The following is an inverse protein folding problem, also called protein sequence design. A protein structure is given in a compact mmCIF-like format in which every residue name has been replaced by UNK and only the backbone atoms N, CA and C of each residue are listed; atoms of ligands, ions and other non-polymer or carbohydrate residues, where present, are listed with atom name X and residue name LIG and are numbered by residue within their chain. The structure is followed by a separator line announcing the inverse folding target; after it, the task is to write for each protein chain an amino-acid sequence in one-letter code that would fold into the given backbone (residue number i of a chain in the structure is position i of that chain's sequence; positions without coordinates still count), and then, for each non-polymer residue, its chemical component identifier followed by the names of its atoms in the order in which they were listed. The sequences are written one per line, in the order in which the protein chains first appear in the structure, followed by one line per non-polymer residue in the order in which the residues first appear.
data_IF_259269288959
#
_entry.id   IF_259269288959
#
_cell.length_a   1.000
_cell.length_b   1.000
_cell.length_c   1.000
_cell.angle_alpha   90.00
_cell.angle_beta   90.00
_cell.angle_gamma   90.00
#
_symmetry.space_group_name_H-M   'P 1'
#
loop_
_entity.id
_entity.type
_entity.pdbx_description
1 polymer ?
#
# COMPACT_ATOMS: atom_id res chain seq x y z
N UNK A 1 -8.17 12.62 9.40
CA UNK A 1 -8.26 12.91 8.55
C UNK A 1 -7.07 11.37 7.77
N UNK A 2 -5.52 11.75 8.48
CA UNK A 2 -4.89 10.97 8.03
C UNK A 2 -5.21 9.29 8.10
N UNK A 3 -5.73 9.44 9.17
CA UNK A 3 -5.75 7.65 9.99
C UNK A 3 -7.25 7.00 8.80
N UNK A 4 -7.71 8.02 7.95
CA UNK A 4 -9.32 7.37 7.05
C UNK A 4 -8.26 6.86 5.75
N UNK A 5 -7.15 7.65 5.25
CA UNK A 5 -6.74 6.94 4.16
C UNK A 5 -5.64 6.24 4.57
N UNK A 6 -5.22 5.83 5.33
CA UNK A 6 -4.34 4.33 6.24
C UNK A 6 -5.50 3.23 6.27
N UNK A 7 -6.51 3.45 6.41
CA UNK A 7 -7.55 2.46 6.46
C UNK A 7 -8.38 2.07 5.19
N UNK A 8 -8.18 3.10 4.31
CA UNK A 8 -8.53 2.66 2.90
C UNK A 8 -7.34 2.04 2.38
N UNK A 9 -6.54 2.49 2.57
CA UNK A 9 -5.24 1.51 1.33
C UNK A 9 -5.09 0.16 2.65
N UNK A 10 -5.23 0.06 3.47
CA UNK A 10 -5.07 -1.63 4.05
C UNK A 10 -6.89 -2.35 3.43
N UNK A 11 -7.73 -1.45 3.37
CA UNK A 11 -8.91 -2.72 2.77
C UNK A 11 -8.71 -2.51 1.28
N UNK A 12 -7.89 -1.91 0.45
CA UNK A 12 -7.60 -2.22 -0.77
C UNK A 12 -6.18 -3.00 -1.04
N UNK A 13 -5.48 -3.28 0.00
CA UNK A 13 -4.53 -4.32 0.33
C UNK A 13 -4.83 -5.61 0.71
N UNK A 14 -6.24 -5.47 1.45
CA UNK A 14 -6.55 -6.77 1.62
C UNK A 14 -7.48 -7.21 0.17
N UNK A 15 -8.20 -6.27 -0.34
CA UNK A 15 -8.94 -6.89 -1.57
C UNK A 15 -7.84 -7.35 -2.75
N UNK A 16 -6.97 -6.81 -2.49
CA UNK A 16 -6.20 -7.22 -4.27
C UNK A 16 -5.52 -8.95 -3.26
N UNK A 17 -5.02 -8.48 -1.64
CA UNK A 17 -4.61 -9.83 -1.57
C UNK A 17 -5.72 -11.46 -1.48
N UNK A 18 -6.66 -11.05 -1.59
CA UNK A 18 -7.89 -11.96 -2.14
C UNK A 18 -7.72 -12.32 -3.53
N UNK A 19 -7.47 -11.33 -4.07
CA UNK A 19 -7.82 -11.63 -5.90
C UNK A 19 -6.35 -12.17 -6.20
N UNK A 20 -5.24 -11.82 -5.40
CA UNK A 20 -4.07 -12.79 -6.16
C UNK A 20 -4.10 -13.92 -5.55
N UNK A 21 -4.78 -14.54 -4.18
CA UNK A 21 -4.96 -15.51 -3.52
C UNK A 21 -5.50 -16.86 -4.35
N UNK A 22 -6.82 -15.56 -5.31
CA UNK A 22 -7.38 -16.55 -6.17
C UNK A 22 -7.20 -16.78 -7.25
N UNK A 23 -5.93 -16.39 -7.76
CA UNK A 23 -5.27 -16.34 -8.91
C UNK A 23 -6.22 -14.99 -9.93
N UNK A 24 -6.94 -14.38 -9.83
CA UNK A 24 -7.75 -13.09 -10.65
C UNK A 24 -6.86 -12.05 -10.26
N UNK A 25 -5.48 -12.15 -11.42
CA UNK A 25 -4.76 -11.14 -11.60
C UNK A 25 -5.69 -9.87 -12.39
N UNK A 26 -6.46 -9.96 -12.80
CA UNK A 26 -7.77 -8.45 -13.92
C UNK A 26 -8.19 -7.88 -12.85
N UNK A 27 -8.77 -8.25 -11.36
CA UNK A 27 -9.33 -7.35 -11.04
C UNK A 27 -8.25 -7.12 -9.79
N UNK A 28 -7.68 -7.76 -9.21
CA UNK A 28 -6.08 -7.34 -8.60
C UNK A 28 -5.49 -6.39 -9.19
N UNK A 29 -5.44 -6.22 -10.53
CA UNK A 29 -5.17 -5.07 -11.07
C UNK A 29 -5.82 -3.87 -11.60
N UNK A 30 -7.41 -4.09 -11.99
CA UNK A 30 -8.39 -3.28 -11.94
C UNK A 30 -8.30 -2.55 -10.37
N UNK A 31 -8.11 -3.22 -9.12
CA UNK A 31 -8.77 -2.44 -7.86
C UNK A 31 -7.15 -1.73 -7.57
N UNK A 32 -6.12 -1.79 -7.82
CA UNK A 32 -4.94 -1.10 -7.85
C UNK A 32 -4.88 0.03 -8.81
N UNK A 33 -5.44 0.20 -10.07
CA UNK A 33 -5.56 0.96 -10.97
C UNK A 33 -6.54 1.54 -11.24
N UNK A 34 -7.44 1.73 -10.55
CA UNK A 34 -8.95 2.50 -10.11
C UNK A 34 -8.77 3.86 -9.20
N UNK A 35 -9.14 5.04 -9.88
CA UNK A 35 -9.32 5.16 -11.54
C UNK A 35 -8.81 5.62 -11.74
N UNK A 36 -7.21 5.09 -11.83
CA UNK A 36 -6.24 5.94 -13.28
C UNK A 36 -5.00 5.13 -13.19
N UNK A 37 -4.02 5.89 -13.83
CA UNK A 37 -3.07 5.12 -13.25
C UNK A 37 -2.06 5.35 -12.16
N UNK A 38 -1.36 4.09 -11.61
CA UNK A 38 -1.23 4.65 -10.15
C UNK A 38 -2.34 4.48 -9.35
N UNK A 39 -3.73 4.15 -9.16
CA UNK A 39 -5.07 4.55 -8.96
C UNK A 39 -5.01 5.40 -7.80
N UNK A 40 -5.04 4.16 -6.45
CA UNK A 40 -5.21 5.18 -5.35
C UNK A 40 -3.56 5.34 -4.63
N UNK A 41 -2.80 4.25 -4.77
CA UNK A 41 -1.55 4.92 -4.82
C UNK A 41 -1.04 6.05 -4.63
N UNK A 42 -0.64 7.11 -5.69
CA UNK A 42 -0.92 8.27 -5.49
C UNK A 42 -1.00 9.66 -4.66
N UNK A 43 -2.23 9.48 -4.42
CA UNK A 43 -3.04 10.49 -3.79
C UNK A 43 -2.67 9.72 -1.87
N UNK A 44 -2.06 8.67 -1.91
CA UNK A 44 -1.94 7.82 -0.65
C UNK A 44 -0.69 8.29 -0.42
N UNK A 45 0.35 8.29 -1.10
CA UNK A 45 1.49 8.56 -1.18
C UNK A 45 1.99 9.83 -0.75
N UNK A 46 0.94 10.66 -1.53
CA UNK A 46 1.24 12.15 -1.01
C UNK A 46 0.77 12.79 0.03
N UNK A 47 -0.42 11.51 0.99
CA UNK A 47 -1.01 12.32 2.03
C UNK A 47 0.09 11.75 3.03
N UNK A 48 0.98 10.53 3.07
CA UNK A 48 1.58 10.07 3.99
C UNK A 48 3.32 10.75 3.81
N UNK A 49 3.73 10.79 2.70
CA UNK A 49 4.63 12.29 2.78
C UNK A 49 4.20 13.81 3.63
N UNK A 50 3.11 14.04 3.56
CA UNK A 50 2.80 15.19 3.94
C UNK A 50 3.00 15.08 5.51
N UNK A 51 2.37 13.82 5.64
CA UNK A 51 2.54 13.52 7.43
C UNK A 51 3.59 13.45 8.16
N UNK A 52 4.41 13.22 7.06
CA UNK A 52 6.23 12.56 7.39
C UNK A 52 6.94 13.97 7.81
N UNK A 53 6.34 14.45 8.85
CA UNK A 53 7.64 15.40 9.65
C UNK A 53 9.26 15.37 9.94
N UNK A 54 9.01 14.06 10.43
CA UNK A 54 10.59 13.64 10.86
C UNK A 54 11.06 12.96 9.43
N UNK A 55 12.41 12.64 9.90
CA UNK A 55 13.66 11.75 8.94
C UNK A 55 13.05 10.62 8.86
N UNK A 56 12.80 9.91 10.00
CA UNK A 56 12.77 8.68 10.14
C UNK A 56 11.07 8.07 9.36
N UNK A 57 10.08 9.01 9.60
CA UNK A 57 9.20 9.34 8.95
C UNK A 57 9.27 9.33 7.50
N UNK A 58 10.23 9.76 6.79
CA UNK A 58 9.66 10.55 5.58
C UNK A 58 10.85 8.75 5.32
N UNK A 59 11.96 8.39 5.87
CA UNK A 59 12.50 6.99 5.08
C UNK A 59 12.03 5.88 5.07
N UNK A 60 11.06 5.64 5.66
CA UNK A 60 9.89 4.96 5.89
C UNK A 60 8.47 5.15 5.20
N UNK A 61 8.18 6.40 4.96
CA UNK A 61 7.16 6.58 3.58
C UNK A 61 8.13 6.39 2.14
N UNK A 62 9.09 6.55 2.36
CA UNK A 62 9.80 6.27 0.71
C UNK A 62 10.20 4.97 0.99
N UNK A 63 10.26 3.99 1.61
CA UNK A 63 10.09 2.85 1.45
C UNK A 63 8.91 1.74 0.92
N UNK A 64 7.74 2.34 1.83
CA UNK A 64 6.97 2.58 1.53
C UNK A 64 5.98 2.92 -0.01
N UNK A 65 5.99 3.74 -0.70
CA UNK A 65 6.47 4.18 -1.73
C UNK A 65 7.03 3.33 -3.06
N UNK A 66 8.15 3.26 -2.61
CA UNK A 66 8.83 1.95 -3.34
C UNK A 66 8.12 0.84 -4.21
N UNK A 67 7.55 0.41 -2.31
CA UNK A 67 6.54 -1.10 -2.23
C UNK A 67 5.41 -0.85 -3.29
N UNK A 68 5.16 0.05 -3.24
CA UNK A 68 3.46 0.88 -3.68
C UNK A 68 4.24 0.38 -5.07
N UNK A 69 4.76 1.31 -5.84
CA UNK A 69 5.05 1.11 -7.19
C UNK A 69 5.55 0.43 -7.86
N UNK A 70 6.45 -0.66 -6.91
CA UNK A 70 6.85 -2.23 -7.37
C UNK A 70 5.73 -2.62 -8.06
N UNK A 71 4.70 -2.76 -6.81
CA UNK A 71 3.25 -3.30 -6.78
C UNK A 71 2.84 -2.76 -8.21
N UNK A 72 2.45 -1.76 -8.84
CA UNK A 72 2.01 -1.15 -9.74
C UNK A 72 2.85 -1.76 -10.96
N UNK A 73 4.16 -1.95 -11.13
CA UNK A 73 4.69 -2.12 -12.27
C UNK A 73 4.91 -3.54 -12.48
N UNK A 74 4.69 -4.46 -11.28
CA UNK A 74 4.31 -5.99 -11.49
C UNK A 74 3.38 -6.13 -11.69
N UNK A 75 1.75 -5.03 -11.44
CA UNK A 75 0.87 -5.65 -12.16
C UNK A 75 0.55 -4.55 -13.44
N UNK A 76 1.18 -4.14 -13.94
CA UNK A 76 1.24 -3.39 -15.87
C UNK A 76 2.08 -5.05 -16.18
N UNK A 77 3.45 -5.34 -15.70
CA UNK A 77 3.62 -6.89 -16.08
C UNK A 77 3.13 -8.00 -16.15
N UNK A 78 2.05 -8.06 -15.66
CA UNK A 78 1.19 -9.14 -14.67
C UNK A 78 1.44 -10.63 -14.50
N UNK A 79 2.96 -9.61 -13.50
CA UNK A 79 3.48 -11.17 -13.17
C UNK A 79 3.52 -11.01 -11.45
N UNK A 80 2.27 -11.45 -11.23
CA UNK A 80 1.39 -11.99 -9.89
C UNK A 80 2.61 -12.35 -8.61
N UNK A 81 3.52 -13.00 -9.13
CA UNK A 81 4.40 -13.17 -8.04
C UNK A 81 5.80 -11.94 -7.49
N UNK A 82 5.70 -11.09 -8.06
CA UNK A 82 5.86 -9.88 -8.14
C UNK A 82 5.09 -8.82 -7.36
N UNK A 83 4.11 -9.13 -7.61
CA UNK A 83 2.74 -8.19 -6.76
C UNK A 83 3.09 -9.04 -5.16
N UNK A 84 2.76 -10.01 -5.38
CA UNK A 84 2.69 -10.62 -3.51
C UNK A 84 4.08 -10.40 -3.01
N UNK A 85 5.24 -10.31 -4.18
CA UNK A 85 6.72 -10.09 -3.24
C UNK A 85 6.42 -8.16 -2.88
N UNK A 86 6.01 -7.33 -3.51
CA UNK A 86 5.79 -6.34 -3.22
C UNK A 86 4.90 -5.63 -1.90
N UNK A 87 3.07 -6.90 -2.50
CA UNK A 87 2.52 -6.67 -1.33
C UNK A 87 3.42 -6.97 0.43
N UNK A 88 3.89 -8.12 0.15
CA UNK A 88 4.67 -8.06 1.36
C UNK A 88 5.69 -6.94 2.25
N UNK A 89 6.25 -6.52 1.04
CA UNK A 89 6.91 -5.79 1.49
C UNK A 89 6.14 -3.95 2.10
N UNK A 90 4.80 -3.67 1.05
CA UNK A 90 4.61 -2.83 1.33
C UNK A 90 3.47 -3.14 2.98
N UNK A 91 3.28 -4.05 3.33
CA UNK A 91 2.71 -4.66 4.32
C UNK A 91 3.73 -4.38 5.92
N UNK A 92 4.87 -4.58 5.53
CA UNK A 92 6.14 -4.29 6.39
C UNK A 92 6.47 -2.92 6.82
N UNK A 93 6.30 -1.97 5.24
CA UNK A 93 6.68 -0.76 5.30
C UNK A 93 5.54 0.04 6.03
N UNK A 94 4.33 -0.35 5.60
CA UNK A 94 3.50 0.42 6.51
C UNK A 94 2.92 0.40 7.62
N UNK A 95 3.13 -0.82 7.70
CA UNK A 95 3.81 -1.25 9.49
C UNK A 95 4.47 -0.31 10.30
N UNK A 96 5.70 -0.40 9.70
CA UNK A 96 6.53 0.47 10.26
C UNK A 96 6.92 1.73 9.96
N UNK A 97 5.98 2.42 9.36
CA UNK A 97 5.61 3.99 9.08
C UNK A 97 4.32 4.65 10.00
N UNK A 98 3.73 3.85 10.20
CA UNK A 98 2.67 3.55 11.29
C UNK A 98 3.01 3.45 12.79
N UNK A 99 3.93 2.74 12.97
CA UNK A 99 4.26 3.13 14.61
C UNK A 99 5.11 4.02 14.54
N UNK A 100 6.10 4.58 13.16
CA UNK A 100 6.58 6.40 13.71
C UNK A 100 5.85 7.53 13.40
N UNK A 101 4.25 7.30 13.17
CA UNK A 101 3.09 8.10 12.73
C UNK A 101 2.31 7.69 14.45
N UNK A 102 2.44 7.27 15.25
CA UNK A 102 1.63 6.72 16.15
C UNK A 102 -0.11 6.38 15.08
N UNK A 103 0.19 5.67 14.69
CA UNK A 103 -1.15 5.11 13.12
C UNK A 103 -0.90 3.38 13.33
N UNK A 104 -0.32 3.06 14.57
CA UNK A 104 0.06 1.43 14.40
C UNK A 104 -1.56 0.40 15.38
N UNK A 105 -1.75 1.45 15.52
CA UNK A 105 -2.93 0.73 16.38
C UNK A 105 -4.42 0.58 15.49
N UNK A 106 -4.45 1.52 14.87
CA UNK A 106 -5.13 1.70 13.56
C UNK A 106 -4.93 0.32 12.61
N UNK A 107 -3.99 0.27 11.65
CA UNK A 107 -3.30 -0.59 10.90
C UNK A 107 -3.51 -2.05 11.93
N UNK A 108 -2.85 -2.13 12.95
CA UNK A 108 -2.95 -3.32 13.67
C UNK A 108 -4.50 -4.13 13.55
N UNK A 109 -5.58 -3.12 14.22
CA UNK A 109 -6.75 -3.22 13.99
C UNK A 109 -7.33 -4.04 13.05
N UNK A 110 -7.11 -3.98 11.56
CA UNK A 110 -7.35 -3.86 10.49
C UNK A 110 -6.95 -5.30 9.62
N UNK A 111 -5.52 -5.34 10.56
CA UNK A 111 -5.47 -6.91 10.32
C UNK A 111 -5.31 -8.15 10.94
N UNK A 112 -6.09 -8.57 12.04
CA UNK A 112 -6.54 -9.35 13.10
C UNK A 112 -8.18 -9.28 12.88
#
# INVERSE_FOLDING_TARGET
MAEHYVVQAVGKLLEISEEMESENLSTATETLFKPGPNGWVTPLVQTLSEMSTTAEQRQSCAALEKSLFQMCNAAESKNIEGMRTAYSSIYSSLYNWAAKTELEGTVHKMLI
#
